data_IF_513583948717
#
_entry.id   IF_513583948717
#
_cell.length_a   1.000
_cell.length_b   1.000
_cell.length_c   1.000
_cell.angle_alpha   90.00
_cell.angle_beta   90.00
_cell.angle_gamma   90.00
#
_symmetry.space_group_name_H-M   'P 1'
#
loop_
_entity.id
_entity.type
_entity.pdbx_description
1 polymer ?
#
# COMPACT_ATOMS: atom_id res chain seq x y z
N UNK A 1 42.15 13.28 -23.67
CA UNK A 1 41.14 13.38 -24.69
C UNK A 1 39.96 12.29 -23.78
N UNK A 2 39.34 12.89 -23.05
CA UNK A 2 38.40 12.25 -22.31
C UNK A 2 37.09 12.27 -23.34
N UNK A 3 36.91 10.47 -23.59
CA UNK A 3 35.67 10.26 -24.42
C UNK A 3 34.45 10.20 -23.56
N UNK A 4 33.12 10.27 -23.93
CA UNK A 4 32.35 9.92 -23.35
C UNK A 4 31.97 8.16 -23.67
N UNK A 5 31.12 8.07 -22.49
CA UNK A 5 30.63 6.60 -22.16
C UNK A 5 29.56 6.20 -23.47
N UNK A 6 29.19 6.76 -24.16
CA UNK A 6 28.11 7.00 -25.02
C UNK A 6 29.25 6.18 -26.55
N UNK A 7 30.20 7.38 -26.89
CA UNK A 7 31.46 7.08 -27.63
C UNK A 7 31.87 5.85 -27.55
N UNK A 8 31.92 5.22 -26.74
CA UNK A 8 32.64 3.82 -26.23
C UNK A 8 31.23 2.68 -26.62
N UNK A 9 30.02 2.91 -26.83
CA UNK A 9 28.76 2.62 -26.74
C UNK A 9 28.87 1.35 -25.94
N UNK A 10 28.96 1.33 -24.97
CA UNK A 10 28.39 1.36 -23.08
C UNK A 10 27.73 2.02 -23.12
N UNK A 11 26.46 0.66 -22.64
CA UNK A 11 24.97 1.13 -22.61
C UNK A 11 25.35 1.45 -20.66
N UNK A 12 24.63 2.35 -20.22
CA UNK A 12 24.64 1.51 -18.63
C UNK A 12 23.65 1.43 -18.48
N UNK A 13 23.21 0.09 -17.92
CA UNK A 13 22.61 -0.67 -16.87
C UNK A 13 23.00 -0.08 -15.57
N UNK A 14 22.72 1.16 -14.91
CA UNK A 14 22.65 1.21 -13.88
C UNK A 14 21.45 1.74 -13.58
N UNK A 15 21.08 0.91 -12.30
CA UNK A 15 19.94 1.85 -11.46
C UNK A 15 20.29 2.83 -10.85
N UNK A 16 19.48 3.85 -10.67
CA UNK A 16 19.88 4.84 -10.05
C UNK A 16 20.23 5.05 -8.97
N UNK A 17 19.68 3.61 -7.74
CA UNK A 17 20.97 3.78 -6.54
C UNK A 17 22.28 3.20 -6.65
N UNK A 18 22.64 2.34 -8.32
CA UNK A 18 24.37 2.33 -8.18
C UNK A 18 24.84 3.91 -8.85
N UNK A 19 23.77 4.44 -9.60
CA UNK A 19 24.66 6.06 -9.95
C UNK A 19 24.62 7.01 -9.01
N UNK A 20 23.86 7.11 -8.03
CA UNK A 20 23.72 7.85 -6.51
C UNK A 20 25.00 7.61 -5.63
N UNK A 21 25.15 6.31 -5.18
CA UNK A 21 26.18 5.60 -4.97
C UNK A 21 27.96 5.68 -5.47
N UNK A 22 27.57 5.36 -6.86
CA UNK A 22 28.96 5.73 -7.15
C UNK A 22 29.18 7.04 -7.09
N UNK A 23 28.84 8.63 -7.57
CA UNK A 23 29.19 9.45 -7.29
C UNK A 23 28.85 10.06 -6.11
N UNK A 24 28.54 9.16 -5.14
CA UNK A 24 28.66 9.47 -3.27
C UNK A 24 30.40 8.81 -2.62
N UNK A 25 30.54 7.86 -3.37
CA UNK A 25 32.24 7.05 -3.26
C UNK A 25 32.88 7.83 -3.84
N UNK A 26 32.65 8.72 -5.16
CA UNK A 26 33.36 9.37 -5.67
C UNK A 26 33.84 10.84 -4.95
N UNK A 27 33.17 10.93 -3.60
CA UNK A 27 33.64 11.91 -3.36
C UNK A 27 32.59 13.37 -3.84
N UNK A 28 31.73 13.12 -4.96
CA UNK A 28 31.48 14.14 -5.42
C UNK A 28 29.66 14.44 -5.08
N UNK A 29 29.29 13.96 -4.62
CA UNK A 29 28.35 14.02 -3.71
C UNK A 29 28.43 13.96 -2.06
N UNK A 30 27.84 14.47 -1.29
CA UNK A 30 27.58 14.63 -0.03
C UNK A 30 26.35 14.41 0.33
N UNK A 31 25.81 13.32 1.04
CA UNK A 31 24.47 12.84 1.75
C UNK A 31 24.66 13.05 2.79
N UNK A 32 22.87 14.25 3.56
CA UNK A 32 22.61 14.13 5.01
C UNK A 32 21.48 13.65 4.99
N UNK A 33 21.10 13.39 6.23
CA UNK A 33 19.61 12.58 6.78
C UNK A 33 19.23 13.82 7.43
N UNK A 34 18.13 14.24 6.26
CA UNK A 34 17.26 15.47 7.18
C UNK A 34 16.60 15.49 8.47
N UNK A 35 16.66 16.05 9.38
CA UNK A 35 16.18 16.28 10.71
C UNK A 35 14.69 15.36 10.56
N UNK A 36 13.96 14.64 11.31
CA UNK A 36 12.87 14.21 11.23
C UNK A 36 12.18 12.58 11.40
N UNK A 37 11.25 11.77 11.17
CA UNK A 37 10.97 11.32 11.62
C UNK A 37 11.42 9.88 10.63
N UNK A 38 12.30 8.44 11.17
CA UNK A 38 12.67 7.52 10.33
C UNK A 38 11.62 7.27 8.90
N UNK A 39 10.28 7.26 9.66
CA UNK A 39 9.43 6.70 8.29
C UNK A 39 8.17 7.86 8.78
N UNK A 40 7.39 8.45 7.40
CA UNK A 40 6.39 8.73 6.97
C UNK A 40 5.02 7.87 6.54
N UNK A 41 4.39 8.24 7.46
CA UNK A 41 2.71 7.75 8.04
C UNK A 41 2.04 8.03 7.19
N UNK A 42 1.42 7.57 6.36
CA UNK A 42 0.32 8.11 4.97
C UNK A 42 -1.01 7.62 4.90
N UNK A 43 -1.84 8.04 4.98
CA UNK A 43 -3.49 7.25 4.77
C UNK A 43 -3.49 7.35 3.26
N UNK A 44 -3.66 6.45 2.57
CA UNK A 44 -4.08 6.72 0.88
C UNK A 44 -4.85 7.27 0.76
N UNK A 45 -6.41 6.98 1.62
CA UNK A 45 -7.86 7.31 1.26
C UNK A 45 -7.69 8.66 0.90
N UNK A 46 -6.99 9.39 1.89
CA UNK A 46 -7.12 11.15 2.19
C UNK A 46 -5.77 11.57 1.91
N UNK A 47 -4.58 10.99 1.78
CA UNK A 47 -3.23 11.77 1.91
C UNK A 47 -2.69 11.87 3.50
N UNK A 48 -3.50 11.62 4.51
CA UNK A 48 -3.38 12.37 5.54
C UNK A 48 -2.11 11.86 6.61
N UNK A 49 -1.16 12.60 6.89
CA UNK A 49 -0.12 11.75 7.67
C UNK A 49 -0.41 12.29 8.99
N UNK A 50 -0.64 10.29 8.98
CA UNK A 50 -0.93 10.07 10.33
C UNK A 50 0.75 9.76 11.46
N UNK A 51 0.94 11.10 11.94
CA UNK A 51 2.65 11.16 12.32
C UNK A 51 1.91 10.31 14.38
N UNK A 52 2.88 9.64 14.40
CA UNK A 52 3.26 9.69 16.02
C UNK A 52 2.16 8.48 16.61
N UNK A 53 3.46 7.95 17.64
CA UNK A 53 2.63 6.69 18.44
C UNK A 53 0.91 6.72 18.93
N UNK A 54 0.23 7.98 18.89
CA UNK A 54 -0.98 8.05 19.19
C UNK A 54 -1.75 7.82 17.91
N UNK A 55 -1.31 8.21 16.95
CA UNK A 55 -2.44 8.63 15.84
C UNK A 55 -2.23 6.54 15.20
N UNK A 56 -0.88 6.28 15.18
CA UNK A 56 -0.85 5.46 13.80
C UNK A 56 -1.91 4.36 14.06
N UNK A 57 -1.89 3.66 16.14
CA UNK A 57 -2.70 2.65 15.68
C UNK A 57 -4.44 3.15 15.90
N UNK A 58 -4.54 4.48 16.05
CA UNK A 58 -5.94 4.82 15.75
C UNK A 58 -6.54 4.61 14.34
N UNK A 59 -5.57 5.33 13.34
CA UNK A 59 -5.38 5.32 11.80
C UNK A 59 -5.71 3.75 11.46
N UNK A 60 -4.74 2.58 11.98
CA UNK A 60 -5.33 1.58 11.32
C UNK A 60 -6.08 0.84 11.74
N UNK A 61 -6.93 1.28 12.95
CA UNK A 61 -8.08 0.46 13.50
C UNK A 61 -9.62 1.38 12.83
N UNK A 62 -9.47 2.70 12.11
CA UNK A 62 -10.40 3.06 11.63
C UNK A 62 -10.58 2.50 10.26
N UNK A 63 -9.57 2.76 9.67
CA UNK A 63 -9.16 2.10 8.57
C UNK A 63 -9.33 0.50 8.23
N UNK A 64 -9.38 -0.53 9.13
CA UNK A 64 -9.96 -1.97 8.91
C UNK A 64 -11.33 -1.57 9.12
N UNK A 65 -11.42 -0.89 10.10
CA UNK A 65 -13.15 -1.00 10.32
C UNK A 65 -13.84 -0.21 8.93
N UNK A 66 -13.40 0.63 8.36
CA UNK A 66 -14.13 0.56 6.90
C UNK A 66 -13.99 -0.10 6.00
N UNK A 67 -13.02 -0.79 5.99
CA UNK A 67 -12.76 -2.30 4.73
C UNK A 67 -14.09 -3.42 5.69
N UNK A 68 -14.03 -3.49 7.15
CA UNK A 68 -14.86 -4.74 7.37
C UNK A 68 -16.21 -3.51 6.74
N UNK A 69 -17.13 -2.99 7.52
CA UNK A 69 -18.12 -2.35 6.71
C UNK A 69 -19.02 -1.96 5.41
N UNK A 70 -17.43 -1.87 4.38
CA UNK A 70 -17.82 -2.34 3.15
C UNK A 70 -17.84 -3.59 2.57
N UNK A 71 -16.95 -4.06 3.00
CA UNK A 71 -17.11 -5.80 2.72
C UNK A 71 -18.76 -6.24 3.33
N UNK A 72 -19.11 -6.06 4.30
CA UNK A 72 -20.39 -6.24 4.92
C UNK A 72 -21.68 -5.97 4.46
N UNK A 73 -21.43 -4.57 3.56
CA UNK A 73 -22.09 -4.20 2.51
C UNK A 73 -22.45 -5.11 1.37
N UNK A 74 -21.34 -5.73 1.20
CA UNK A 74 -21.67 -6.65 -0.02
C UNK A 74 -21.75 -8.06 -0.11
N UNK A 75 -22.09 -8.13 1.56
CA UNK A 75 -22.72 -9.63 1.79
C UNK A 75 -24.26 -9.60 1.77
N UNK A 76 -24.83 -10.66 1.40
CA UNK A 76 -26.27 -11.25 0.85
C UNK A 76 -26.81 -10.60 2.13
N UNK A 77 -27.79 -10.00 2.17
CA UNK A 77 -28.93 -9.69 3.29
C UNK A 77 -29.41 -11.28 3.42
N UNK A 78 -29.49 -11.31 4.85
CA UNK A 78 -30.24 -12.55 5.48
C UNK A 78 -31.53 -12.95 4.90
N UNK A 79 -32.42 -11.53 4.62
CA UNK A 79 -33.74 -11.77 4.19
C UNK A 79 -34.78 -12.46 3.56
N UNK A 80 -33.81 -13.23 2.37
CA UNK A 80 -34.40 -14.00 1.43
C UNK A 80 -34.66 -15.65 1.67
N UNK A 81 -34.69 -15.76 2.76
CA UNK A 81 -35.54 -17.02 3.18
C UNK A 81 -37.18 -17.24 1.95
N UNK A 82 -37.04 -17.01 0.75
CA UNK A 82 -38.28 -17.26 0.00
C UNK A 82 -38.64 -15.58 -0.73
N UNK A 83 -38.04 -14.56 -1.59
CA UNK A 83 -38.70 -14.16 -2.30
C UNK A 83 -38.55 -14.38 -3.52
N UNK A 84 -39.94 -14.94 -4.51
CA UNK A 84 -40.21 -15.32 -5.61
C UNK A 84 -40.00 -13.82 -6.97
N UNK A 85 -38.42 -14.11 -7.15
CA UNK A 85 -38.28 -13.43 -8.50
C UNK A 85 -38.47 -13.16 -9.41
N UNK A 86 -39.86 -12.06 -9.03
CA UNK A 86 -40.51 -11.40 -10.38
C UNK A 86 -40.01 -9.79 -10.26
N UNK A 87 -39.40 -9.53 -11.20
CA UNK A 87 -39.14 -7.60 -10.91
C UNK A 87 -38.09 -7.42 -10.01
N UNK A 88 -36.51 -7.58 -10.46
CA UNK A 88 -35.51 -6.34 -10.33
C UNK A 88 -35.17 -7.13 -8.56
N UNK A 89 -34.36 -8.21 -8.76
CA UNK A 89 -33.70 -8.43 -7.00
C UNK A 89 -32.46 -8.08 -7.01
N UNK A 90 -32.13 -7.79 -6.45
CA UNK A 90 -30.96 -6.96 -5.95
C UNK A 90 -30.06 -8.13 -6.79
N UNK A 91 -28.68 -8.47 -6.91
CA UNK A 91 -28.22 -9.28 -7.67
C UNK A 91 -26.69 -9.47 -6.75
N UNK A 92 -26.66 -10.28 -6.46
CA UNK A 92 -25.63 -10.32 -4.94
C UNK A 92 -24.21 -10.95 -6.29
N UNK A 93 -23.42 -10.57 -6.15
CA UNK A 93 -22.70 -10.14 -7.09
C UNK A 93 -21.20 -10.99 -6.73
N UNK A 94 -21.06 -11.64 -7.29
CA UNK A 94 -20.07 -12.88 -6.62
C UNK A 94 -19.26 -12.96 -8.51
N UNK A 95 -17.64 -13.47 -8.18
CA UNK A 95 -17.62 -13.55 -8.87
C UNK A 95 -17.78 -14.95 -9.85
N UNK A 96 -16.67 -15.23 -10.66
CA UNK A 96 -17.00 -16.00 -12.03
C UNK A 96 -16.73 -17.80 -11.03
N UNK A 97 -16.49 -18.19 -10.23
CA UNK A 97 -16.40 -19.07 -9.19
C UNK A 97 -17.90 -19.08 -8.29
N UNK A 98 -18.77 -18.08 -8.12
CA UNK A 98 -20.06 -17.79 -7.57
C UNK A 98 -19.11 -17.45 -6.57
N UNK A 99 -18.24 -17.02 -5.96
CA UNK A 99 -18.48 -16.20 -4.66
C UNK A 99 -18.03 -14.57 -3.94
N UNK A 100 -18.68 -14.56 -3.21
CA UNK A 100 -18.31 -13.40 -2.51
C UNK A 100 -17.12 -12.86 -2.26
N UNK A 101 -17.22 -11.32 -2.16
CA UNK A 101 -16.33 -10.55 -1.80
C UNK A 101 -15.75 -11.43 -0.87
N UNK A 102 -15.87 -11.28 0.57
CA UNK A 102 -16.00 -11.90 1.72
C UNK A 102 -15.24 -13.78 1.57
N UNK A 103 -15.53 -14.19 0.63
CA UNK A 103 -15.30 -15.68 0.39
C UNK A 103 -13.96 -15.65 -0.80
N UNK A 104 -13.85 -14.80 -1.83
CA UNK A 104 -12.63 -14.46 -2.50
C UNK A 104 -11.62 -14.03 -1.40
N UNK A 105 -11.51 -13.09 -0.77
CA UNK A 105 -10.57 -12.88 0.43
C UNK A 105 -10.38 -13.30 1.35
N UNK A 106 -11.13 -14.21 1.95
CA UNK A 106 -10.42 -15.79 2.38
C UNK A 106 -10.05 -16.63 2.13
N UNK A 107 -10.40 -17.01 0.89
CA UNK A 107 -9.41 -17.82 -0.48
C UNK A 107 -8.02 -17.47 -0.04
N UNK A 108 -7.79 -16.27 -1.03
CA UNK A 108 -6.67 -15.35 -1.15
C UNK A 108 -6.01 -15.18 0.10
N UNK A 109 -6.27 -14.95 1.16
CA UNK A 109 -5.73 -14.62 2.29
C UNK A 109 -5.41 -15.67 3.38
N UNK A 110 -6.02 -16.88 3.12
CA UNK A 110 -6.25 -18.05 3.61
C UNK A 110 -6.46 -17.95 5.09
N UNK A 111 -8.03 -17.28 5.29
CA UNK A 111 -8.81 -17.32 6.62
C UNK A 111 -10.18 -18.22 6.32
N UNK A 112 -10.53 -18.04 7.10
CA UNK A 112 -12.42 -18.45 7.02
C UNK A 112 -13.27 -17.22 7.00
N UNK A 113 -14.24 -17.28 5.64
CA UNK A 113 -15.27 -15.89 5.34
C UNK A 113 -15.67 -15.15 6.78
N UNK A 114 -15.58 -16.11 8.14
CA UNK A 114 -16.69 -15.64 9.32
C UNK A 114 -15.35 -14.86 10.14
N UNK A 115 -14.16 -15.24 9.68
CA UNK A 115 -12.87 -14.50 10.58
C UNK A 115 -12.48 -13.45 9.95
N UNK A 116 -13.21 -12.82 9.22
CA UNK A 116 -12.47 -11.60 8.43
C UNK A 116 -12.52 -10.43 9.59
N UNK A 117 -13.24 -10.48 10.29
CA UNK A 117 -13.06 -9.38 12.00
C UNK A 117 -12.32 -9.78 11.83
N UNK A 118 -12.21 -10.78 12.94
CA UNK A 118 -10.91 -11.37 13.46
C UNK A 118 -9.75 -11.29 12.58
N UNK A 119 -9.72 -11.83 11.92
CA UNK A 119 -8.36 -11.09 10.62
C UNK A 119 -7.69 -10.10 10.82
N UNK A 120 -8.45 -8.88 10.55
CA UNK A 120 -8.40 -7.32 10.38
C UNK A 120 -8.36 -6.76 11.91
N UNK A 121 -8.86 -7.25 13.00
CA UNK A 121 -8.69 -6.72 14.24
C UNK A 121 -7.76 -7.25 15.12
N UNK A 122 -7.32 -8.01 15.25
CA UNK A 122 -6.13 -9.19 15.88
C UNK A 122 -4.97 -9.00 15.33
N UNK A 123 -4.27 -8.29 16.72
CA UNK A 123 -2.68 -8.26 16.73
C UNK A 123 -2.27 -6.40 16.85
N UNK A 124 -1.08 -6.42 16.70
CA UNK A 124 -0.51 -5.00 17.09
C UNK A 124 -0.46 -4.32 15.48
N UNK A 125 -0.57 -3.04 15.76
CA UNK A 125 -1.14 -2.09 14.81
C UNK A 125 -0.47 -2.01 13.59
N UNK A 126 0.38 -2.98 13.65
CA UNK A 126 1.93 -3.27 12.33
C UNK A 126 1.02 -4.68 11.75
N UNK A 127 0.84 -5.02 12.38
CA UNK A 127 0.49 -6.61 12.12
C UNK A 127 -0.68 -6.54 11.87
N UNK A 128 -1.75 -5.26 11.87
CA UNK A 128 -3.20 -4.80 11.05
C UNK A 128 -3.00 -4.32 9.69
N UNK A 129 -2.25 -3.55 9.83
CA UNK A 129 -1.60 -2.74 8.96
C UNK A 129 -1.22 -3.85 7.66
N UNK A 130 -0.06 -4.27 8.30
CA UNK A 130 0.18 -5.64 7.12
C UNK A 130 -0.73 -6.35 6.34
N UNK A 131 -2.03 -6.69 7.20
CA UNK A 131 -3.23 -7.65 6.81
C UNK A 131 -4.08 -6.60 5.80
N UNK A 132 -4.52 -5.56 6.15
CA UNK A 132 -5.11 -4.53 5.67
C UNK A 132 -4.66 -4.13 4.14
N UNK A 133 -2.93 -3.89 4.07
CA UNK A 133 -2.58 -3.74 3.10
C UNK A 133 -2.54 -5.35 2.15
N UNK A 134 -2.61 -6.26 2.62
CA UNK A 134 -2.59 -7.40 1.79
C UNK A 134 -4.20 -7.49 0.92
N UNK A 135 -5.53 -7.48 1.84
CA UNK A 135 -6.42 -6.66 1.85
C UNK A 135 -7.07 -5.86 0.57
N UNK A 136 -6.66 -4.89 0.70
CA UNK A 136 -7.08 -3.38 -0.35
C UNK A 136 -6.14 -4.14 -1.44
N UNK A 137 -4.97 -5.21 -1.43
CA UNK A 137 -4.49 -5.08 -2.59
C UNK A 137 -4.69 -6.41 -2.95
N UNK A 138 -5.54 -7.67 -2.28
CA UNK A 138 -6.28 -8.67 -2.78
C UNK A 138 -7.89 -7.93 -4.13
N UNK A 139 -8.09 -6.70 -3.59
CA UNK A 139 -9.13 -6.10 -4.18
C UNK A 139 -8.93 -5.97 -5.35
N UNK A 140 -7.55 -5.01 -5.10
CA UNK A 140 -7.46 -4.27 -5.76
C UNK A 140 -7.12 -5.31 -7.56
N UNK A 141 -6.27 -6.48 -7.23
CA UNK A 141 -5.63 -7.67 -7.93
C UNK A 141 -7.14 -8.41 -8.37
N UNK A 142 -8.49 -8.12 -8.18
CA UNK A 142 -9.59 -8.71 -8.66
C UNK A 142 -9.98 -8.46 -9.56
N UNK A 143 -10.88 -9.18 -10.59
CA UNK A 143 -11.15 -8.95 -11.26
C UNK A 143 -12.65 -8.59 -11.66
N UNK A 144 -13.24 -9.03 -10.57
CA UNK A 144 -14.48 -8.94 -10.39
C UNK A 144 -14.93 -7.61 -9.41
N UNK A 145 -14.12 -7.78 -8.33
CA UNK A 145 -14.74 -6.46 -7.45
C UNK A 145 -13.93 -4.75 -7.51
N UNK A 146 -14.47 -3.97 -7.44
CA UNK A 146 -13.48 -3.05 -7.51
C UNK A 146 -13.58 -2.10 -6.12
N UNK A 147 -12.11 -1.76 -6.04
CA UNK A 147 -11.48 -0.82 -5.40
C UNK A 147 -12.35 0.32 -4.42
N UNK A 148 -13.30 0.24 -3.58
CA UNK A 148 -13.66 1.69 -3.27
C UNK A 148 -13.36 2.23 -3.08
N UNK A 149 -13.88 3.76 -3.07
CA UNK A 149 -13.36 5.22 -2.36
C UNK A 149 -13.16 5.01 -0.21
N UNK A 150 -13.67 4.31 -0.12
CA UNK A 150 -14.27 4.18 1.48
C UNK A 150 -13.34 3.62 2.08
N UNK A 151 -12.31 3.12 1.81
CA UNK A 151 -10.61 2.49 2.94
C UNK A 151 -9.74 2.64 1.42
N UNK A 152 -8.57 2.65 1.93
CA UNK A 152 -7.25 2.33 1.25
C UNK A 152 -5.91 1.51 2.51
N UNK A 153 -4.78 1.68 2.14
CA UNK A 153 -3.65 1.37 2.81
C UNK A 153 -3.26 2.54 3.32
N UNK A 154 -2.62 1.92 4.80
CA UNK A 154 -1.39 2.70 5.37
C UNK A 154 -0.34 2.70 5.11
N UNK A 155 0.67 3.52 4.36
CA UNK A 155 1.51 2.95 3.80
C UNK A 155 3.28 3.85 4.51
N UNK A 156 4.15 3.32 5.09
CA UNK A 156 5.23 3.83 5.28
C UNK A 156 5.98 4.25 4.63
N UNK A 157 6.83 5.25 3.99
CA UNK A 157 7.32 6.15 3.27
C UNK A 157 8.66 6.36 4.20
N UNK A 158 9.97 5.63 4.18
CA UNK A 158 11.00 5.63 4.97
C UNK A 158 11.51 7.24 4.61
N UNK A 159 12.27 7.58 5.58
CA UNK A 159 13.12 9.26 5.19
C UNK A 159 14.21 8.67 4.26
N UNK A 160 14.10 9.72 3.17
CA UNK A 160 15.43 9.59 2.05
C UNK A 160 16.39 10.68 2.47
N UNK A 161 17.32 9.98 2.04
CA UNK A 161 18.67 10.92 2.18
C UNK A 161 18.44 12.19 1.21
N UNK A 162 18.96 13.14 2.08
CA UNK A 162 19.49 14.23 0.81
C UNK A 162 20.61 14.67 0.44
N UNK A 163 21.09 14.58 -0.86
CA UNK A 163 21.92 14.53 -1.56
C UNK A 163 22.60 15.71 -2.09
N UNK A 164 23.64 16.49 -1.70
CA UNK A 164 24.24 17.86 -2.66
C UNK A 164 25.53 17.43 -2.92
N UNK A 165 26.09 18.55 -3.63
CA UNK A 165 27.12 18.57 -4.45
C UNK A 165 28.52 18.83 -3.71
N UNK A 166 29.15 18.04 -3.73
CA UNK A 166 30.43 18.40 -2.38
C UNK A 166 31.33 19.16 -2.47
N UNK A 167 31.60 20.24 -1.35
CA UNK A 167 32.32 21.74 -1.40
C UNK A 167 33.59 20.85 -2.19
N UNK A 168 34.33 19.91 -1.78
CA UNK A 168 35.56 19.90 -2.27
C UNK A 168 35.83 20.16 -4.10
N UNK A 169 34.41 19.53 -4.77
CA UNK A 169 34.09 20.03 -5.95
C UNK A 169 34.00 21.70 -6.45
N UNK A 170 33.75 21.99 -5.31
CA UNK A 170 33.63 23.63 -5.85
C UNK A 170 35.26 24.52 -5.52
N UNK A 171 36.32 23.87 -5.44
CA UNK A 171 37.56 24.56 -5.29
C UNK A 171 38.14 24.37 -6.35
N UNK A 172 37.70 23.39 -7.19
CA UNK A 172 38.53 23.10 -8.38
C UNK A 172 38.17 23.71 -10.05
N UNK A 173 36.90 24.71 -9.33
CA UNK A 173 36.31 25.86 -10.65
C UNK A 173 37.10 27.36 -10.43
#
# INVERSE_FOLDING_TARGET
>A
MEMTLNELGLELSCNLDTAVDNLFEAGLLDRYEPDGPDWYIIRERDGEFVMGEKKFPAAVHDECGRAIEYIRSMDPSDEDGKTAVADGGDSRITNEDGETLREELARELGFEPGELEDHLRVGTPRNRREKLEQLVKAIRDSETFEMPDSFDEIRLVPKGYRYHRAESVLSTA
#
